data_IF_193033693288
#
_entry.id   IF_193033693288
#
_cell.length_a   1.000
_cell.length_b   1.000
_cell.length_c   1.000
_cell.angle_alpha   90.00
_cell.angle_beta   90.00
_cell.angle_gamma   90.00
#
_symmetry.space_group_name_H-M   'P 1'
#
loop_
_entity.id
_entity.type
_entity.pdbx_description
1 polymer ?
#
# COMPACT_ATOMS: atom_id res chain seq x y z
N UNK A 1 -9.73 -3.56 -84.23
CA UNK A 1 -9.96 -4.38 -83.44
C UNK A 1 -8.58 -3.91 -82.02
N UNK A 2 -9.55 -3.63 -80.65
CA UNK A 2 -9.11 -3.18 -80.01
C UNK A 2 -9.03 -4.23 -78.58
N UNK A 3 -7.78 -4.58 -78.42
CA UNK A 3 -7.81 -5.40 -77.65
C UNK A 3 -7.94 -5.02 -75.93
N UNK A 4 -8.92 -4.88 -74.93
CA UNK A 4 -8.79 -5.02 -73.82
C UNK A 4 -7.68 -5.78 -72.84
N UNK A 5 -6.55 -5.18 -72.30
CA UNK A 5 -5.33 -6.26 -71.51
C UNK A 5 -6.24 -6.14 -70.31
N UNK A 6 -6.89 -7.44 -69.80
CA UNK A 6 -7.39 -7.52 -68.47
C UNK A 6 -6.04 -7.81 -67.39
N UNK A 7 -6.24 -6.44 -66.78
CA UNK A 7 -5.47 -6.58 -65.71
C UNK A 7 -5.86 -8.07 -64.61
N UNK A 8 -5.88 -9.36 -64.48
CA UNK A 8 -6.15 -9.64 -63.32
C UNK A 8 -4.70 -9.88 -62.29
N UNK A 9 -5.36 -8.76 -61.37
CA UNK A 9 -4.55 -8.76 -60.08
C UNK A 9 -5.70 -9.70 -59.63
N UNK A 10 -4.13 -10.74 -58.63
CA UNK A 10 -4.82 -11.71 -57.42
C UNK A 10 -5.37 -11.49 -56.32
N UNK A 11 -6.48 -10.46 -55.95
CA UNK A 11 -7.10 -9.81 -54.99
C UNK A 11 -7.35 -11.03 -53.90
N UNK A 12 -6.99 -11.65 -54.38
CA UNK A 12 -7.51 -13.22 -53.10
C UNK A 12 -6.58 -13.48 -52.17
N UNK A 13 -4.76 -13.00 -52.99
CA UNK A 13 -3.79 -12.76 -51.85
C UNK A 13 -4.14 -11.69 -51.25
N UNK A 14 -4.24 -10.59 -51.63
CA UNK A 14 -3.97 -9.20 -51.03
C UNK A 14 -4.66 -9.21 -50.16
N UNK A 15 -6.22 -10.11 -49.99
CA UNK A 15 -7.37 -9.73 -49.10
C UNK A 15 -7.42 -10.79 -47.99
N UNK A 16 -6.60 -11.44 -48.60
CA UNK A 16 -6.25 -12.96 -47.12
C UNK A 16 -5.45 -12.37 -46.44
N UNK A 17 -4.17 -11.73 -46.93
CA UNK A 17 -2.91 -10.89 -45.91
C UNK A 17 -3.61 -9.92 -45.28
N UNK A 18 -4.27 -8.93 -46.07
CA UNK A 18 -5.04 -7.89 -45.06
C UNK A 18 -5.65 -8.71 -44.30
N UNK A 19 -7.07 -9.27 -44.37
CA UNK A 19 -7.37 -10.12 -43.54
C UNK A 19 -6.67 -10.99 -41.99
N UNK A 20 -5.74 -11.30 -42.09
CA UNK A 20 -4.86 -11.82 -41.57
C UNK A 20 -3.89 -10.86 -40.84
N UNK A 21 -3.62 -9.73 -41.16
CA UNK A 21 -2.96 -8.80 -40.48
C UNK A 21 -4.43 -7.49 -39.39
N UNK A 22 -5.45 -7.58 -39.85
CA UNK A 22 -6.60 -7.40 -39.40
C UNK A 22 -7.17 -8.14 -37.79
N UNK A 23 -6.86 -9.33 -38.31
CA UNK A 23 -7.60 -10.19 -37.15
C UNK A 23 -6.86 -10.26 -36.01
N UNK A 24 -5.05 -10.43 -36.38
CA UNK A 24 -3.93 -10.36 -35.69
C UNK A 24 -3.72 -8.71 -34.53
N UNK A 25 -4.10 -7.76 -35.72
CA UNK A 25 -4.55 -6.64 -34.14
C UNK A 25 -5.44 -6.40 -33.39
N UNK A 26 -6.78 -6.94 -34.14
CA UNK A 26 -8.19 -7.22 -32.92
C UNK A 26 -7.81 -7.94 -31.93
N UNK A 27 -7.01 -9.18 -32.46
CA UNK A 27 -6.68 -9.92 -31.04
C UNK A 27 -5.96 -9.54 -29.91
N UNK A 28 -4.55 -8.42 -30.56
CA UNK A 28 -4.03 -7.73 -29.54
C UNK A 28 -4.33 -6.94 -28.50
N UNK A 29 -5.50 -6.43 -29.79
CA UNK A 29 -6.02 -5.32 -29.08
C UNK A 29 -7.13 -5.83 -27.44
N UNK A 30 -8.20 -7.24 -28.01
CA UNK A 30 -8.57 -7.72 -27.01
C UNK A 30 -7.75 -8.41 -26.12
N UNK A 31 -6.52 -8.70 -26.08
CA UNK A 31 -5.97 -9.30 -25.02
C UNK A 31 -5.26 -7.98 -24.30
N UNK A 32 -4.99 -6.87 -24.79
CA UNK A 32 -4.71 -5.46 -23.94
C UNK A 32 -5.45 -5.05 -23.40
N UNK A 33 -6.59 -5.47 -23.85
CA UNK A 33 -8.22 -4.83 -22.44
C UNK A 33 -8.39 -6.08 -21.60
N UNK A 34 -8.35 -7.12 -22.12
CA UNK A 34 -8.49 -8.18 -20.54
C UNK A 34 -7.03 -8.10 -19.64
N UNK A 35 -5.86 -7.35 -20.23
CA UNK A 35 -4.82 -7.15 -19.35
C UNK A 35 -4.92 -5.92 -18.14
N UNK A 36 -5.62 -5.13 -19.47
CA UNK A 36 -6.01 -4.45 -18.20
C UNK A 36 -7.03 -4.06 -17.10
N UNK A 37 -7.91 -5.22 -17.45
CA UNK A 37 -9.13 -5.67 -16.05
C UNK A 37 -8.19 -6.37 -15.15
N UNK A 38 -7.76 -7.05 -15.93
CA UNK A 38 -6.60 -7.73 -14.67
C UNK A 38 -5.56 -6.96 -14.01
N UNK A 39 -5.14 -6.33 -14.57
CA UNK A 39 -4.40 -5.28 -13.69
C UNK A 39 -5.36 -4.44 -12.54
N UNK A 40 -6.92 -4.02 -12.95
CA UNK A 40 -7.70 -3.44 -12.60
C UNK A 40 -8.20 -4.54 -11.14
N UNK A 41 -8.81 -5.60 -11.57
CA UNK A 41 -8.75 -6.38 -10.50
C UNK A 41 -7.30 -6.37 -9.83
N UNK A 42 -6.54 -7.26 -10.10
CA UNK A 42 -5.17 -7.33 -8.71
C UNK A 42 -4.91 -6.25 -8.30
N UNK A 43 -5.34 -4.97 -8.36
CA UNK A 43 -5.31 -3.68 -7.80
C UNK A 43 -6.08 -3.62 -6.81
N UNK A 44 -7.30 -4.03 -7.31
CA UNK A 44 -8.47 -3.51 -6.37
C UNK A 44 -8.22 -5.06 -4.98
N UNK A 45 -7.98 -6.19 -5.15
CA UNK A 45 -7.42 -6.90 -4.31
C UNK A 45 -6.01 -6.44 -3.69
N UNK A 46 -5.25 -5.95 -4.12
CA UNK A 46 -4.08 -5.23 -3.18
C UNK A 46 -4.64 -4.28 -2.11
N UNK A 47 -5.67 -3.30 -2.36
CA UNK A 47 -6.31 -2.33 -1.76
C UNK A 47 -7.01 -2.93 -0.38
N UNK A 48 -8.14 -4.16 -0.68
CA UNK A 48 -8.56 -4.64 0.28
C UNK A 48 -7.52 -5.59 1.30
N UNK A 49 -6.29 -6.27 0.80
CA UNK A 49 -4.99 -6.16 1.68
C UNK A 49 -4.82 -5.61 2.07
N UNK A 50 -4.62 -4.23 1.84
CA UNK A 50 -4.16 -3.19 2.26
C UNK A 50 -4.45 -2.56 3.37
N UNK A 51 -6.33 -2.44 3.39
CA UNK A 51 -7.06 -2.08 4.17
C UNK A 51 -7.71 -3.25 5.70
N UNK A 52 -7.47 -4.27 5.15
CA UNK A 52 -7.43 -5.41 6.24
C UNK A 52 -6.04 -5.27 7.21
N UNK A 53 -4.87 -5.24 6.71
CA UNK A 53 -3.70 -5.05 7.05
C UNK A 53 -3.57 -4.02 8.44
N UNK A 54 -4.62 -2.82 7.90
CA UNK A 54 -3.87 -1.45 8.06
C UNK A 54 -5.14 -1.37 9.25
N UNK A 55 -6.19 -2.31 9.52
CA UNK A 55 -7.28 -2.59 10.19
C UNK A 55 -6.51 -3.39 11.79
N UNK A 56 -5.59 -3.96 11.36
CA UNK A 56 -5.06 -4.63 12.32
C UNK A 56 -3.75 -4.11 13.14
N UNK A 57 -3.30 -3.43 12.10
CA UNK A 57 -1.81 -2.61 12.90
C UNK A 57 -2.40 -1.69 13.60
N UNK A 58 -3.63 -0.64 13.50
CA UNK A 58 -4.03 0.12 14.31
C UNK A 58 -4.64 -0.32 15.65
N UNK A 59 -5.60 -1.78 15.46
CA UNK A 59 -5.22 -2.26 16.67
C UNK A 59 -4.72 -2.70 17.47
N UNK A 60 -3.37 -2.83 17.03
CA UNK A 60 -1.77 -3.02 18.00
C UNK A 60 -1.36 -1.68 18.39
N UNK A 61 -1.41 -0.79 17.71
CA UNK A 61 -0.75 0.92 17.60
C UNK A 61 -1.58 1.40 18.39
N UNK A 62 -2.96 0.86 18.84
CA UNK A 62 -4.00 1.06 20.08
C UNK A 62 -3.72 0.58 21.34
N UNK A 63 -2.98 -0.34 21.37
CA UNK A 63 -2.08 -0.98 22.61
C UNK A 63 -1.02 -0.65 22.75
N UNK A 64 -0.55 0.48 22.58
CA UNK A 64 0.83 1.37 22.84
C UNK A 64 1.68 -0.03 22.05
N UNK A 65 1.61 -0.53 20.84
CA UNK A 65 2.83 -1.10 20.31
C UNK A 65 3.17 -0.02 19.06
N UNK A 66 4.10 -0.23 18.45
CA UNK A 66 5.30 0.24 16.95
C UNK A 66 4.63 -0.66 16.29
N UNK A 67 4.18 0.10 15.15
CA UNK A 67 4.17 -0.78 14.16
C UNK A 67 5.55 -0.92 13.34
N UNK A 68 6.11 -2.27 12.42
CA UNK A 68 6.65 -2.90 11.89
C UNK A 68 7.30 -1.36 11.14
N UNK A 69 8.94 -1.41 10.69
CA UNK A 69 9.37 -0.82 9.79
C UNK A 69 8.76 -1.77 8.38
N UNK A 70 8.87 -2.81 8.29
CA UNK A 70 8.95 -3.56 7.18
C UNK A 70 7.18 -3.53 6.87
N UNK A 71 6.28 -3.22 7.31
CA UNK A 71 4.50 -3.26 7.33
C UNK A 71 5.09 -1.86 6.65
N UNK A 72 5.43 -0.99 7.54
CA UNK A 72 5.45 0.63 6.81
C UNK A 72 5.74 0.88 5.49
N UNK A 73 7.14 0.13 5.42
CA UNK A 73 7.47 0.03 4.34
C UNK A 73 6.63 -0.99 2.97
N UNK A 74 5.93 -1.63 2.92
CA UNK A 74 5.19 -2.00 2.33
C UNK A 74 3.78 -1.54 1.91
N UNK A 75 3.26 -0.77 3.23
CA UNK A 75 2.00 0.27 3.09
C UNK A 75 2.32 1.07 2.14
N UNK A 76 3.62 2.37 1.93
CA UNK A 76 4.26 2.89 0.87
C UNK A 76 4.23 2.51 -0.07
N UNK A 77 4.69 1.28 -0.20
CA UNK A 77 4.48 0.63 -1.81
C UNK A 77 3.65 0.57 -2.40
N UNK A 78 2.33 -0.27 -1.94
CA UNK A 78 1.09 0.09 -2.20
C UNK A 78 0.44 1.14 -2.58
N UNK A 79 0.45 1.98 -2.00
CA UNK A 79 0.09 3.57 -2.20
C UNK A 79 0.87 4.23 -3.52
N UNK A 80 2.38 3.96 -3.36
CA UNK A 80 3.21 4.21 -4.66
C UNK A 80 2.62 3.57 -5.84
N UNK A 81 2.51 2.04 -5.63
CA UNK A 81 1.99 1.05 -7.24
C UNK A 81 0.47 1.55 -7.68
N UNK A 82 -0.54 1.80 -6.12
CA UNK A 82 -1.81 2.39 -6.63
C UNK A 82 -2.08 3.45 -7.50
N UNK A 83 -0.98 4.48 -7.33
CA UNK A 83 -1.09 6.11 -8.18
C UNK A 83 -0.29 5.78 -9.24
N UNK A 84 0.48 4.81 -9.66
CA UNK A 84 1.44 4.23 -10.62
C UNK A 84 0.23 3.82 -11.70
N UNK A 85 -0.27 2.75 -11.14
CA UNK A 85 -1.79 1.89 -12.18
C UNK A 85 -2.76 2.97 -12.18
N UNK A 86 -3.44 4.11 -11.73
CA UNK A 86 -4.14 4.92 -11.76
C UNK A 86 -3.84 5.94 -13.26
N UNK A 87 -2.60 6.83 -12.68
CA UNK A 87 -2.46 7.34 -13.91
C UNK A 87 -1.93 6.54 -15.30
N UNK A 88 -1.42 5.36 -15.24
CA UNK A 88 -1.37 4.30 -16.00
C UNK A 88 -2.92 3.63 -17.05
N UNK A 89 -3.63 3.84 -15.72
CA UNK A 89 -5.27 3.83 -16.61
C UNK A 89 -5.49 4.99 -17.08
N UNK A 90 -5.49 6.31 -16.82
CA UNK A 90 -6.22 7.34 -17.40
C UNK A 90 -5.49 8.08 -18.16
N UNK A 91 -4.12 7.14 -18.48
CA UNK A 91 -3.15 7.94 -19.76
C UNK A 91 -3.83 7.03 -20.90
N UNK A 92 -4.67 5.82 -20.59
CA UNK A 92 -5.40 5.02 -21.56
C UNK A 92 -6.71 5.96 -21.98
N UNK A 93 -7.74 6.32 -21.34
CA UNK A 93 -9.05 6.98 -21.69
C UNK A 93 -8.79 8.51 -22.11
N UNK A 94 -7.92 9.13 -22.06
CA UNK A 94 -7.15 10.05 -22.52
C UNK A 94 -7.17 10.66 -24.50
N UNK A 95 -6.64 9.43 -24.93
CA UNK A 95 -6.06 9.79 -26.31
C UNK A 95 -7.19 8.68 -27.51
N UNK A 96 -8.15 8.50 -26.69
CA UNK A 96 -9.05 7.25 -28.12
C UNK A 96 -9.22 7.56 -29.30
N UNK A 97 -8.53 8.83 -30.27
CA UNK A 97 -9.22 8.37 -31.45
C UNK A 97 -7.28 8.63 -32.52
N UNK A 98 -6.00 8.64 -31.90
CA UNK A 98 -5.19 8.19 -32.99
C UNK A 98 -4.06 7.58 -31.50
N UNK A 99 -4.03 6.26 -31.54
CA UNK A 99 -2.60 6.02 -31.53
C UNK A 99 -2.27 4.47 -32.03
N UNK A 100 -0.86 4.74 -32.78
CA UNK A 100 -0.41 3.80 -33.57
C UNK A 100 0.34 2.59 -32.86
N UNK A 101 0.46 1.72 -33.64
CA UNK A 101 0.36 0.70 -33.27
C UNK A 101 1.03 0.24 -32.19
N UNK A 102 2.61 1.19 -32.41
CA UNK A 102 3.56 1.40 -31.41
C UNK A 102 3.18 1.49 -30.02
N UNK A 103 2.98 2.69 -30.22
CA UNK A 103 2.20 3.30 -28.55
C UNK A 103 1.15 2.58 -27.70
N UNK A 104 0.20 1.48 -28.74
CA UNK A 104 -0.52 0.46 -28.05
C UNK A 104 0.63 -0.76 -27.63
N UNK A 105 1.15 -0.96 -28.46
CA UNK A 105 2.21 -2.03 -28.01
C UNK A 105 3.27 -1.93 -26.87
N UNK A 106 3.85 -0.65 -26.84
CA UNK A 106 4.80 0.08 -24.93
C UNK A 106 3.43 0.42 -24.07
N UNK A 107 1.93 0.56 -23.91
CA UNK A 107 1.27 0.58 -23.34
C UNK A 107 1.19 -0.80 -22.86
N UNK A 108 0.88 -2.02 -23.98
CA UNK A 108 0.52 -3.16 -23.43
C UNK A 108 1.65 -3.84 -22.64
N UNK A 109 3.11 -3.68 -22.61
CA UNK A 109 4.18 -4.21 -22.01
C UNK A 109 4.15 -3.18 -20.63
N UNK A 110 3.98 -1.86 -20.21
CA UNK A 110 3.94 -1.12 -19.23
C UNK A 110 2.49 -1.78 -18.36
N UNK A 111 1.41 -2.16 -18.94
CA UNK A 111 0.13 -3.01 -18.02
C UNK A 111 0.69 -4.00 -17.78
N UNK A 112 1.37 -4.98 -18.94
CA UNK A 112 2.11 -6.49 -17.81
C UNK A 112 3.09 -6.08 -17.24
N UNK A 113 3.93 -5.57 -17.00
CA UNK A 113 5.17 -5.29 -16.08
C UNK A 113 4.38 -4.43 -14.75
N UNK A 114 3.55 -4.31 -15.18
CA UNK A 114 2.89 -3.42 -13.70
C UNK A 114 2.03 -4.50 -12.94
N UNK A 115 1.16 -5.40 -13.90
CA UNK A 115 0.17 -6.84 -13.11
C UNK A 115 1.21 -7.47 -12.24
N UNK A 116 2.71 -7.89 -13.16
CA UNK A 116 4.11 -8.29 -12.11
C UNK A 116 4.09 -7.99 -10.66
N UNK A 117 4.46 -6.33 -10.87
CA UNK A 117 4.73 -5.60 -9.41
C UNK A 117 3.37 -5.28 -8.61
N UNK A 118 2.34 -5.84 -9.00
CA UNK A 118 1.14 -5.56 -8.29
C UNK A 118 1.21 -7.42 -7.68
N UNK A 119 0.97 -8.02 -8.38
CA UNK A 119 0.70 -9.88 -8.02
C UNK A 119 2.37 -9.85 -6.81
N UNK A 120 3.49 -9.28 -7.27
CA UNK A 120 4.66 -9.19 -5.87
C UNK A 120 4.23 -9.04 -4.92
N UNK A 121 4.15 -8.08 -4.83
CA UNK A 121 3.27 -6.72 -3.34
C UNK A 121 2.40 -7.60 -3.03
N UNK A 122 1.66 -8.39 -3.43
CA UNK A 122 -0.28 -9.19 -3.08
C UNK A 122 0.78 -10.19 -2.32
N UNK A 123 2.11 -10.83 -3.51
CA UNK A 123 2.65 -12.10 -2.65
C UNK A 123 3.55 -12.02 -0.65
N UNK A 124 3.94 -10.49 -1.13
CA UNK A 124 4.48 -9.82 0.42
C UNK A 124 3.54 -9.77 1.38
N UNK A 125 2.47 -9.57 1.54
CA UNK A 125 1.29 -9.54 2.48
C UNK A 125 1.38 -10.32 3.41
N UNK A 126 2.30 -11.01 3.89
CA UNK A 126 1.83 -12.22 4.57
C UNK A 126 2.70 -11.78 6.04
N UNK A 127 2.31 -10.69 6.70
CA UNK A 127 2.48 -10.30 8.18
C UNK A 127 2.00 -11.41 9.42
N UNK A 128 2.86 -12.31 10.16
CA UNK A 128 2.08 -12.87 10.96
C UNK A 128 2.38 -12.00 12.20
N UNK A 129 3.64 -11.15 12.03
CA UNK A 129 3.82 -10.14 13.33
C UNK A 129 3.88 -9.03 12.80
N UNK A 130 2.80 -7.66 12.92
CA UNK A 130 2.36 -6.25 12.48
C UNK A 130 3.07 -5.18 13.21
N UNK A 131 3.51 -5.45 14.75
CA UNK A 131 4.02 -4.41 15.39
C UNK A 131 4.78 -5.24 16.60
N UNK A 132 5.40 -4.12 16.98
CA UNK A 132 6.30 -4.73 18.26
C UNK A 132 6.30 -4.09 19.81
N UNK A 133 5.98 -4.51 20.64
CA UNK A 133 6.17 -3.53 22.08
C UNK A 133 7.36 -2.25 21.83
N UNK A 134 7.62 -1.00 22.15
CA UNK A 134 8.17 -0.32 22.62
C UNK A 134 8.96 -0.37 23.73
N UNK A 135 9.92 -0.43 24.14
CA UNK A 135 10.50 -0.82 25.04
C UNK A 135 9.79 0.41 26.11
N UNK A 136 8.96 0.73 27.13
CA UNK A 136 8.73 1.57 28.04
C UNK A 136 10.03 2.09 28.16
N UNK A 137 9.75 3.70 27.52
CA UNK A 137 10.76 4.47 27.82
C UNK A 137 11.27 4.22 29.38
N UNK A 138 12.74 4.21 29.65
CA UNK A 138 13.37 3.77 31.09
C UNK A 138 12.89 5.11 31.91
N UNK A 139 11.98 4.41 32.76
CA UNK A 139 11.40 5.14 33.80
C UNK A 139 12.84 6.21 34.52
N UNK A 140 13.29 7.17 33.93
CA UNK A 140 14.07 7.71 35.26
C UNK A 140 13.81 7.63 36.60
N UNK A 141 14.67 7.20 36.95
CA UNK A 141 14.52 7.76 38.36
C UNK A 141 15.35 8.80 38.88
N UNK A 142 14.14 9.98 39.08
CA UNK A 142 14.27 11.19 39.41
C UNK A 142 15.45 11.54 40.92
N UNK A 143 16.03 11.95 40.99
CA UNK A 143 16.97 12.50 42.35
C UNK A 143 16.01 12.59 42.86
N UNK A 144 15.64 12.57 44.12
CA UNK A 144 14.91 12.66 45.24
C UNK A 144 15.88 13.39 46.12
N UNK A 145 15.31 14.76 46.44
CA UNK A 145 16.39 15.31 47.05
C UNK A 145 15.75 15.42 48.88
N UNK A 146 16.61 15.41 49.53
CA UNK A 146 15.93 15.24 50.88
C UNK A 146 14.92 16.58 51.35
N UNK A 147 13.94 16.13 51.11
CA UNK A 147 13.04 17.07 52.26
C UNK A 147 13.07 17.70 52.92
N UNK A 148 13.47 19.06 53.16
CA UNK A 148 13.75 19.42 54.43
C UNK A 148 12.81 20.21 55.16
N UNK A 149 12.15 20.00 56.40
CA UNK A 149 11.07 20.90 56.93
C UNK A 149 10.02 20.00 57.01
N UNK A 150 9.77 18.51 56.52
CA UNK A 150 8.70 17.89 56.22
C UNK A 150 8.91 16.31 56.74
N UNK A 151 10.22 16.02 56.87
CA UNK A 151 10.42 14.70 57.47
C UNK A 151 9.71 13.18 57.81
N UNK A 152 8.75 13.90 58.96
CA UNK A 152 8.08 13.27 59.90
C UNK A 152 6.56 12.56 58.88
N UNK A 153 6.45 13.69 57.67
CA UNK A 153 5.32 13.62 56.60
C UNK A 153 5.98 12.48 55.85
N UNK A 154 7.10 13.16 55.38
CA UNK A 154 7.28 12.06 54.18
C UNK A 154 7.83 10.49 54.94
N UNK A 155 8.47 10.44 56.12
CA UNK A 155 8.71 9.19 56.20
C UNK A 155 6.65 8.38 56.40
N UNK A 156 5.88 8.87 56.85
CA UNK A 156 4.92 8.94 57.01
C UNK A 156 3.86 8.27 55.92
N UNK A 157 4.04 9.18 54.20
CA UNK A 157 4.25 8.52 53.47
C UNK A 157 4.72 7.46 53.19
N UNK A 158 5.89 7.41 53.12
CA UNK A 158 6.96 6.07 52.34
C UNK A 158 6.25 5.06 53.30
N UNK A 159 6.14 4.92 54.59
CA UNK A 159 5.81 3.93 55.37
C UNK A 159 4.32 2.79 54.67
N UNK A 160 3.33 4.07 54.73
CA UNK A 160 2.40 4.05 54.20
C UNK A 160 2.14 3.11 53.01
N UNK A 161 2.89 3.84 52.28
CA UNK A 161 3.05 3.03 50.75
C UNK A 161 3.49 1.85 50.20
N UNK A 162 4.91 1.56 51.49
CA UNK A 162 5.21 0.32 51.75
C UNK A 162 4.32 -0.39 52.21
N UNK A 163 3.04 -1.00 52.64
CA UNK A 163 2.35 -1.75 53.70
C UNK A 163 1.31 -1.68 52.21
N UNK A 164 0.98 -3.28 52.03
CA UNK A 164 0.48 -4.16 51.22
C UNK A 164 -0.83 -3.66 51.21
N UNK A 165 -1.51 -3.06 51.97
CA UNK A 165 -3.21 -2.58 52.19
C UNK A 165 -3.32 -1.00 51.61
N UNK A 166 -2.61 -0.57 51.54
CA UNK A 166 -3.11 0.52 50.73
C UNK A 166 -2.25 1.00 49.40
N UNK A 167 -3.92 0.97 48.71
CA UNK A 167 -3.59 0.82 47.26
C UNK A 167 -3.48 2.39 46.67
N UNK A 168 -4.18 3.46 47.45
CA UNK A 168 -3.68 4.82 46.63
C UNK A 168 -3.50 5.80 48.18
N UNK A 169 -2.47 6.92 47.46
CA UNK A 169 -1.84 7.97 48.51
C UNK A 169 -2.54 9.16 47.97
N UNK A 170 -3.21 9.99 48.61
CA UNK A 170 -3.76 11.31 48.09
C UNK A 170 -2.88 12.28 48.82
N UNK A 171 -1.89 13.04 48.31
CA UNK A 171 -1.60 14.10 48.86
C UNK A 171 -2.55 15.74 48.72
N UNK A 172 -2.64 16.85 49.68
CA UNK A 172 -3.32 17.96 49.25
C UNK A 172 -2.51 18.93 50.14
N UNK A 173 -2.72 20.16 49.73
CA UNK A 173 -1.91 20.70 50.18
C UNK A 173 -2.17 22.56 49.75
N UNK A 174 -1.91 23.74 50.10
CA UNK A 174 -1.59 25.04 49.14
C UNK A 174 0.08 25.13 48.59
N UNK A 175 -0.51 25.03 47.43
CA UNK A 175 0.35 25.48 45.96
C UNK A 175 1.83 26.01 46.30
N UNK A 176 2.79 25.66 46.38
CA UNK A 176 4.24 26.40 46.57
C UNK A 176 4.58 26.12 47.67
N UNK A 177 4.29 25.47 48.99
CA UNK A 177 4.89 24.61 49.89
C UNK A 177 6.00 23.96 49.84
N UNK A 178 7.80 24.76 50.02
CA UNK A 178 8.44 23.86 49.68
C UNK A 178 9.06 23.56 51.02
#
# INVERSE_FOLDING_TARGET
MGGCVSISVPCDQTLSQVGRCLSQKASYIRKLQENVGTLQTATQELKDLRDDLLTRVTLEEEKGQRRLATVQRWLSNVETIESQVNELLLASGTAEVSRSFRSRFEYGKKVFKKIKEVNNLKSRADFKVMAERVPRSKVEERLIYPVVGMTAMTEKVFSSLMEDEVGTLGLYGMGGCR
#
